data_IF_475498818513
#
_entry.id   IF_475498818513
#
_cell.length_a   1.000
_cell.length_b   1.000
_cell.length_c   1.000
_cell.angle_alpha   90.00
_cell.angle_beta   90.00
_cell.angle_gamma   90.00
#
_symmetry.space_group_name_H-M   'P 1'
#
loop_
_entity.id
_entity.type
_entity.pdbx_description
1 polymer ?
#
# COMPACT_ATOMS: atom_id res chain seq x y z
N UNK A 1 -22.45 3.80 -18.86
CA UNK A 1 -21.39 3.02 -18.08
C UNK A 1 -20.63 3.24 -17.10
N UNK A 2 -20.35 2.36 -16.22
CA UNK A 2 -19.40 3.10 -14.63
C UNK A 2 -18.48 3.14 -15.34
N UNK A 3 -17.77 4.74 -14.90
CA UNK A 3 -16.73 4.98 -15.39
C UNK A 3 -15.70 4.64 -15.13
N UNK A 4 -14.42 4.37 -15.68
CA UNK A 4 -13.02 3.65 -14.92
C UNK A 4 -12.39 5.21 -14.70
N UNK A 5 -12.30 5.37 -13.46
CA UNK A 5 -11.98 6.58 -12.49
C UNK A 5 -9.91 5.73 -12.57
N UNK A 6 -8.82 6.88 -12.36
CA UNK A 6 -7.84 7.21 -12.67
C UNK A 6 -7.15 7.37 -10.90
N UNK A 7 -6.54 6.65 -10.23
CA UNK A 7 -6.21 6.86 -8.74
C UNK A 7 -4.80 6.69 -8.36
N UNK A 8 -3.93 7.59 -7.31
CA UNK A 8 -2.51 7.49 -7.23
C UNK A 8 -2.83 7.50 -5.45
N UNK A 9 -1.91 6.66 -4.70
CA UNK A 9 -1.34 7.29 -3.53
C UNK A 9 -0.13 6.56 -3.61
N UNK A 10 0.40 7.49 -2.74
CA UNK A 10 2.12 7.14 -2.21
C UNK A 10 1.94 7.16 -0.52
N UNK A 11 2.52 6.11 0.31
CA UNK A 11 2.60 6.37 1.35
C UNK A 11 4.16 5.90 2.12
N UNK A 12 4.33 6.11 3.28
CA UNK A 12 5.43 5.51 3.69
C UNK A 12 5.18 5.20 5.18
N UNK A 13 5.42 3.51 5.31
CA UNK A 13 5.16 2.82 6.18
C UNK A 13 6.34 2.98 7.37
N UNK A 14 7.33 3.61 6.93
CA UNK A 14 8.23 4.07 7.93
C UNK A 14 7.60 4.71 9.25
N UNK A 15 7.92 5.03 10.73
CA UNK A 15 6.97 5.39 11.51
C UNK A 15 8.38 6.28 12.03
N UNK A 16 7.29 7.66 12.06
CA UNK A 16 8.04 9.17 12.40
C UNK A 16 8.40 9.25 14.03
N UNK A 17 9.50 9.44 14.16
CA UNK A 17 9.95 9.49 15.47
C UNK A 17 10.53 11.37 16.00
N UNK A 18 10.34 11.22 17.70
CA UNK A 18 10.51 12.45 17.85
C UNK A 18 11.59 12.53 19.09
N UNK A 19 12.67 13.29 19.22
CA UNK A 19 13.46 13.23 20.24
C UNK A 19 13.13 14.26 21.31
N UNK A 20 12.63 13.96 22.54
CA UNK A 20 12.96 14.54 23.37
C UNK A 20 14.00 14.62 24.48
N UNK A 21 14.71 15.76 25.19
CA UNK A 21 16.16 15.62 25.65
C UNK A 21 15.96 16.40 27.07
N UNK A 22 16.48 16.06 27.60
CA UNK A 22 16.72 16.59 29.13
C UNK A 22 17.69 18.03 28.80
N UNK A 23 17.25 18.94 29.57
CA UNK A 23 17.77 20.36 29.13
C UNK A 23 19.32 20.22 30.07
N UNK A 24 20.02 19.67 30.08
CA UNK A 24 21.25 19.15 31.35
C UNK A 24 22.42 19.69 30.30
N UNK A 25 23.50 20.78 30.66
CA UNK A 25 24.64 21.12 30.01
C UNK A 25 25.61 20.03 30.49
N UNK A 26 25.72 19.30 31.82
CA UNK A 26 26.56 18.28 32.30
C UNK A 26 26.49 16.59 31.01
N UNK A 27 25.06 16.32 30.85
CA UNK A 27 24.83 15.05 30.13
C UNK A 27 25.17 15.72 28.35
N UNK A 28 25.52 16.88 27.97
CA UNK A 28 24.86 17.34 26.67
C UNK A 28 25.56 16.58 25.54
N UNK A 29 27.18 16.39 26.23
CA UNK A 29 27.84 14.97 25.28
C UNK A 29 27.16 13.91 24.58
N UNK A 30 27.07 13.54 26.00
CA UNK A 30 25.91 12.19 25.69
C UNK A 30 24.44 12.28 25.20
N UNK A 31 24.15 13.51 25.29
CA UNK A 31 22.91 13.32 24.49
C UNK A 31 22.87 13.64 23.09
N UNK A 32 24.08 14.61 22.83
CA UNK A 32 24.71 14.53 21.32
C UNK A 32 25.02 13.24 20.64
N UNK A 33 25.69 12.77 21.27
CA UNK A 33 26.44 11.30 20.82
C UNK A 33 24.87 10.74 20.66
N UNK A 34 24.25 10.31 21.13
CA UNK A 34 23.18 9.57 21.52
C UNK A 34 22.22 9.66 20.30
N UNK A 35 21.69 10.79 20.24
CA UNK A 35 20.82 11.75 19.19
C UNK A 35 21.40 11.95 17.77
N UNK A 36 22.30 11.76 17.74
CA UNK A 36 23.21 11.61 16.59
C UNK A 36 22.89 10.38 16.02
N UNK A 37 23.71 9.40 16.85
CA UNK A 37 23.74 7.73 16.75
C UNK A 37 22.28 7.45 16.46
N UNK A 38 20.94 8.34 16.76
CA UNK A 38 19.42 7.77 16.59
C UNK A 38 19.26 8.29 15.36
N UNK A 39 19.39 9.58 14.99
CA UNK A 39 19.32 9.94 13.79
C UNK A 39 19.82 8.96 12.38
N UNK A 40 21.33 8.85 12.75
CA UNK A 40 21.58 7.49 11.68
C UNK A 40 21.37 6.16 11.65
N UNK A 41 20.69 5.50 12.91
CA UNK A 41 19.82 4.95 12.89
C UNK A 41 18.30 4.48 12.45
N UNK A 42 17.92 6.01 12.09
CA UNK A 42 16.48 6.15 11.93
C UNK A 42 16.45 7.20 10.64
N UNK A 43 17.02 7.18 9.63
CA UNK A 43 17.39 7.92 8.55
C UNK A 43 16.30 8.95 7.98
N UNK A 44 15.62 9.84 8.23
CA UNK A 44 14.36 10.96 7.77
C UNK A 44 13.21 10.72 8.75
N UNK A 45 13.12 9.68 9.38
CA UNK A 45 12.32 9.72 10.60
C UNK A 45 12.24 10.69 11.98
N UNK A 46 13.45 11.13 12.00
CA UNK A 46 13.46 12.18 13.21
C UNK A 46 13.87 12.99 12.61
N UNK A 47 12.42 14.24 13.02
CA UNK A 47 12.75 15.63 12.14
C UNK A 47 12.23 16.75 13.06
N UNK A 48 11.97 16.44 14.52
CA UNK A 48 12.13 17.15 15.47
C UNK A 48 12.88 16.97 16.72
N UNK A 49 13.55 18.02 17.45
CA UNK A 49 13.78 17.56 19.01
C UNK A 49 12.75 18.73 19.62
N UNK A 50 12.50 18.29 20.87
CA UNK A 50 11.82 19.04 21.82
C UNK A 50 13.14 18.74 23.49
N UNK A 51 12.78 20.12 24.18
CA UNK A 51 13.39 19.72 25.74
C UNK A 51 12.61 19.67 26.71
N UNK A 52 13.01 19.28 27.44
CA UNK A 52 11.83 18.78 28.13
C UNK A 52 11.83 20.20 29.24
N UNK A 53 10.61 20.28 30.06
CA UNK A 53 10.25 21.72 29.78
C UNK A 53 9.53 22.79 29.48
N UNK A 54 9.38 22.52 27.99
CA UNK A 54 8.61 23.47 27.01
C UNK A 54 8.06 22.96 25.53
N UNK A 55 6.89 23.39 24.93
CA UNK A 55 6.77 22.63 24.22
C UNK A 55 7.02 23.13 22.78
N UNK A 56 8.43 23.91 22.61
CA UNK A 56 9.28 24.60 21.53
C UNK A 56 9.73 23.26 20.73
N UNK A 57 9.91 23.53 19.64
CA UNK A 57 10.56 22.12 18.49
C UNK A 57 11.56 23.14 17.65
N UNK A 58 12.32 22.23 17.75
CA UNK A 58 13.59 22.13 17.01
C UNK A 58 13.75 21.17 15.46
N UNK A 59 13.87 22.19 14.51
CA UNK A 59 13.94 21.13 13.10
C UNK A 59 15.63 20.50 13.57
N UNK A 60 15.37 19.02 12.77
CA UNK A 60 16.20 17.92 12.91
C UNK A 60 16.12 17.48 12.15
N UNK A 61 16.85 17.31 10.85
CA UNK A 61 16.64 16.63 9.26
C UNK A 61 18.06 15.71 9.39
N UNK A 62 19.06 16.28 9.91
CA UNK A 62 20.25 15.80 9.92
C UNK A 62 21.55 15.67 11.65
N UNK A 63 21.91 14.74 11.25
CA UNK A 63 23.13 14.88 12.53
C UNK A 63 23.86 16.13 12.47
N UNK A 64 23.70 16.75 11.71
CA UNK A 64 24.52 18.26 11.32
C UNK A 64 24.06 19.49 11.89
N UNK A 65 22.17 19.04 12.05
CA UNK A 65 21.42 19.97 12.53
C UNK A 65 21.57 20.21 14.04
N UNK A 66 21.76 19.01 14.64
CA UNK A 66 22.01 19.12 15.91
C UNK A 66 23.47 19.47 16.39
N UNK A 67 24.51 18.74 15.82
CA UNK A 67 26.14 19.89 15.88
C UNK A 67 25.92 21.03 15.86
N UNK A 68 25.09 21.83 14.82
CA UNK A 68 25.49 23.17 14.90
C UNK A 68 24.31 23.84 15.54
N UNK A 69 23.20 23.42 15.77
CA UNK A 69 22.22 24.10 16.17
C UNK A 69 22.07 23.82 17.81
N UNK A 70 22.52 22.47 18.54
CA UNK A 70 22.30 22.25 19.55
C UNK A 70 22.84 23.11 20.93
N UNK A 71 24.50 23.71 20.55
CA UNK A 71 24.70 24.28 21.72
C UNK A 71 24.33 25.58 22.17
N UNK A 72 23.00 26.24 21.02
CA UNK A 72 22.90 26.78 21.14
C UNK A 72 21.05 26.80 22.16
N UNK A 73 20.78 25.60 21.73
CA UNK A 73 19.26 25.12 21.90
C UNK A 73 19.65 24.63 23.12
N UNK A 74 20.87 24.20 23.90
CA UNK A 74 20.79 23.61 25.04
C UNK A 74 20.90 25.09 26.09
N UNK A 75 21.78 26.01 25.51
CA UNK A 75 21.95 27.30 26.44
C UNK A 75 20.74 27.81 26.66
N UNK A 76 19.61 27.74 25.45
CA UNK A 76 18.18 28.61 25.80
C UNK A 76 17.28 27.62 26.37
N UNK A 77 17.79 26.52 27.01
CA UNK A 77 16.52 25.87 28.06
C UNK A 77 17.39 25.00 29.06
N UNK A 78 18.96 25.42 29.32
CA UNK A 78 19.06 24.99 30.34
C UNK A 78 18.85 25.51 32.05
N UNK A 79 18.33 24.35 33.16
CA UNK A 79 18.19 24.53 34.18
C UNK A 79 16.63 24.63 34.18
N UNK A 80 16.01 24.19 33.00
CA UNK A 80 14.30 23.84 32.82
C UNK A 80 13.80 22.75 34.06
N UNK A 81 13.16 22.40 34.43
CA UNK A 81 12.47 21.19 35.25
C UNK A 81 12.39 20.15 34.41
N UNK A 82 11.88 19.12 34.79
CA UNK A 82 12.12 17.48 33.86
C UNK A 82 10.70 17.29 33.78
N UNK A 83 9.96 18.36 32.85
CA UNK A 83 8.41 18.04 32.52
C UNK A 83 7.97 17.55 31.29
N UNK A 84 7.60 16.66 30.76
CA UNK A 84 7.29 16.41 29.44
C UNK A 84 5.65 16.62 29.39
N UNK A 85 4.98 17.26 30.11
CA UNK A 85 3.54 17.39 29.91
C UNK A 85 3.39 18.82 28.79
N UNK A 86 4.06 19.70 28.68
CA UNK A 86 4.44 20.81 27.43
C UNK A 86 4.86 20.15 26.24
N UNK A 87 5.65 18.66 26.13
CA UNK A 87 5.73 18.30 24.79
C UNK A 87 4.52 17.52 24.55
N UNK A 88 3.92 16.20 25.41
CA UNK A 88 3.11 15.27 24.89
C UNK A 88 1.28 16.34 24.87
N UNK A 89 1.05 17.15 25.16
CA UNK A 89 0.27 17.94 25.05
C UNK A 89 0.33 18.73 23.30
N UNK A 90 1.33 19.59 23.20
CA UNK A 90 2.00 19.66 21.62
C UNK A 90 1.54 18.52 20.53
N UNK A 91 2.23 17.28 21.11
CA UNK A 91 2.20 16.01 20.04
C UNK A 91 0.70 15.70 20.51
N UNK A 92 -0.04 15.57 21.22
CA UNK A 92 -1.39 15.41 21.44
C UNK A 92 -2.44 16.10 20.22
N UNK A 93 -2.16 17.73 20.51
CA UNK A 93 -2.94 18.05 19.81
C UNK A 93 -2.74 18.59 17.87
N UNK A 94 -1.47 17.71 18.07
CA UNK A 94 -1.31 17.56 16.34
C UNK A 94 -1.53 15.56 16.01
N UNK A 95 -2.21 15.24 16.74
CA UNK A 95 -2.53 13.91 16.50
C UNK A 95 -1.43 12.74 16.07
N UNK A 96 -0.01 13.42 16.80
CA UNK A 96 1.24 12.85 16.39
C UNK A 96 0.96 10.92 16.99
N UNK A 97 1.24 10.38 15.85
CA UNK A 97 1.05 8.82 15.88
C UNK A 97 2.29 8.10 15.30
N UNK A 98 3.69 8.90 15.69
CA UNK A 98 5.01 8.39 15.66
C UNK A 98 5.40 7.54 17.32
N UNK A 99 6.83 7.70 17.02
CA UNK A 99 7.26 7.03 18.50
C UNK A 99 8.13 8.08 19.32
N UNK A 100 7.88 8.06 20.69
CA UNK A 100 8.37 9.25 21.18
C UNK A 100 9.95 8.91 22.23
N UNK A 101 10.72 9.27 22.06
CA UNK A 101 12.62 8.98 21.93
C UNK A 101 12.76 9.97 23.46
N UNK A 102 12.78 9.75 24.35
CA UNK A 102 12.58 10.43 25.46
C UNK A 102 14.57 9.68 25.94
N UNK A 103 15.82 11.29 26.15
CA UNK A 103 16.68 11.09 26.68
C UNK A 103 16.87 11.67 27.70
N UNK A 104 16.78 11.35 28.89
CA UNK A 104 17.21 11.56 30.21
C UNK A 104 17.74 10.96 31.17
N UNK A 105 18.32 11.15 32.67
CA UNK A 105 18.82 10.43 33.11
C UNK A 105 18.53 10.43 34.47
N UNK A 106 16.78 10.78 34.45
CA UNK A 106 15.88 10.62 35.26
C UNK A 106 14.35 10.72 34.27
N UNK A 107 13.17 9.77 35.43
CA UNK A 107 12.26 10.20 35.10
C UNK A 107 11.60 11.57 35.06
N UNK A 108 10.83 12.56 33.88
CA UNK A 108 10.21 13.33 33.73
C UNK A 108 9.11 13.26 35.26
N UNK A 109 8.43 14.22 35.98
CA UNK A 109 8.21 14.38 37.33
C UNK A 109 6.63 13.79 37.13
N UNK A 110 6.40 14.58 35.54
CA UNK A 110 4.76 14.51 35.19
C UNK A 110 4.29 13.45 34.18
N UNK A 111 5.02 12.42 34.37
CA UNK A 111 5.19 11.24 33.08
C UNK A 111 3.91 10.35 33.45
N UNK A 112 3.71 10.44 34.40
CA UNK A 112 2.84 9.31 35.67
C UNK A 112 1.37 9.69 35.21
N UNK A 113 0.97 11.32 34.85
CA UNK A 113 -0.06 11.56 34.41
C UNK A 113 -0.29 11.12 33.27
N UNK A 114 0.10 10.87 32.26
CA UNK A 114 -0.15 10.15 31.29
C UNK A 114 -0.20 8.15 31.40
N UNK A 115 -0.05 7.50 32.10
CA UNK A 115 0.31 6.34 32.62
C UNK A 115 -1.15 5.48 31.77
N UNK A 116 -2.42 6.46 31.70
CA UNK A 116 -3.45 5.51 31.16
C UNK A 116 -3.95 5.89 29.36
N UNK A 117 -2.93 6.44 28.91
CA UNK A 117 -2.99 7.09 27.95
C UNK A 117 -2.51 5.69 26.56
N UNK A 118 -3.13 5.75 25.59
CA UNK A 118 -1.89 5.17 24.54
C UNK A 118 0.03 5.99 24.01
N UNK A 119 -0.30 7.06 24.79
CA UNK A 119 0.92 8.00 24.40
C UNK A 119 2.17 7.18 25.54
N UNK A 120 1.98 6.71 26.54
CA UNK A 120 3.08 5.99 27.30
C UNK A 120 3.53 5.06 26.45
N UNK A 121 2.71 4.28 25.71
CA UNK A 121 3.40 3.04 25.06
C UNK A 121 4.09 2.98 23.99
N UNK A 122 3.82 4.63 23.44
CA UNK A 122 4.95 5.18 22.49
C UNK A 122 5.91 5.77 22.49
N UNK A 123 6.22 5.62 24.39
CA UNK A 123 7.47 6.18 24.62
C UNK A 123 8.70 5.21 24.89
N UNK A 124 9.85 5.22 24.19
CA UNK A 124 10.78 4.70 24.42
C UNK A 124 12.06 5.65 25.51
N UNK A 125 11.88 5.36 26.25
CA UNK A 125 12.96 5.91 27.41
C UNK A 125 14.57 5.23 27.38
N UNK A 126 15.16 6.54 26.92
CA UNK A 126 16.88 5.86 26.70
C UNK A 126 17.55 6.84 28.09
N UNK A 127 18.16 5.68 28.77
CA UNK A 127 18.19 5.83 30.46
C UNK A 127 19.56 6.67 30.31
N UNK A 128 20.04 7.69 30.37
CA UNK A 128 21.49 8.25 30.31
C UNK A 128 21.77 8.33 32.05
N UNK A 129 20.97 7.79 33.70
CA UNK A 129 21.76 7.64 34.37
C UNK A 129 22.48 6.44 35.04
N UNK A 130 22.03 5.91 36.46
CA UNK A 130 22.66 5.15 36.75
C UNK A 130 21.51 4.33 37.61
N UNK A 131 20.44 4.85 37.78
CA UNK A 131 19.36 3.69 38.31
C UNK A 131 18.47 3.05 37.43
N UNK A 132 17.45 1.99 38.32
CA UNK A 132 16.82 1.08 37.47
C UNK A 132 15.63 2.19 37.56
N UNK A 133 15.12 1.90 36.35
CA UNK A 133 14.23 2.83 35.85
C UNK A 133 13.27 1.78 35.43
N UNK A 134 11.15 1.89 36.16
CA UNK A 134 10.34 1.24 35.70
C UNK A 134 9.53 1.64 35.69
N UNK A 135 8.41 1.17 33.85
CA UNK A 135 7.18 1.50 33.56
C UNK A 135 6.45 1.15 32.92
N UNK A 136 5.62 1.37 32.14
CA UNK A 136 4.45 0.93 31.12
C UNK A 136 5.68 0.97 29.77
N UNK A 137 6.32 2.17 29.81
CA UNK A 137 7.16 2.19 28.41
C UNK A 137 8.54 1.43 28.76
N UNK A 138 9.13 1.48 27.28
CA UNK A 138 10.34 0.64 26.69
C UNK A 138 11.79 1.65 27.40
N UNK A 139 12.49 0.72 28.10
CA UNK A 139 13.50 1.28 28.40
C UNK A 139 14.87 0.77 27.69
N UNK A 140 16.00 1.50 27.27
CA UNK A 140 17.55 1.13 26.56
C UNK A 140 18.05 2.36 26.85
N UNK A 141 18.83 1.24 27.51
CA UNK A 141 20.56 1.62 28.05
C UNK A 141 21.51 2.36 26.85
N UNK A 142 22.34 3.18 27.24
CA UNK A 142 23.16 4.10 26.17
C UNK A 142 24.22 3.20 25.43
N UNK A 143 24.50 2.46 26.34
CA UNK A 143 25.47 1.66 25.24
C UNK A 143 24.87 0.83 23.89
N UNK A 144 23.66 0.63 23.61
CA UNK A 144 23.33 -0.34 22.92
C UNK A 144 22.11 0.65 22.42
N UNK A 145 21.78 1.31 22.12
CA UNK A 145 20.82 2.26 21.38
C UNK A 145 20.89 2.45 20.12
N UNK A 146 22.10 2.34 19.43
CA UNK A 146 21.35 2.05 17.78
C UNK A 146 21.37 0.88 17.55
N UNK A 147 21.60 -0.17 18.31
CA UNK A 147 20.97 -1.28 17.94
C UNK A 147 19.46 -1.57 18.28
N UNK A 148 18.94 -1.48 19.11
CA UNK A 148 17.96 -1.65 20.20
C UNK A 148 16.92 -0.20 19.55
N UNK A 149 16.70 0.32 19.31
CA UNK A 149 16.42 1.68 18.99
C UNK A 149 15.27 1.04 17.60
N UNK A 150 15.98 0.95 16.22
CA UNK A 150 15.39 0.84 15.42
C UNK A 150 14.66 -0.91 15.37
N UNK A 151 14.69 -1.53 16.18
CA UNK A 151 13.73 -2.96 16.12
C UNK A 151 12.29 -2.61 17.31
N UNK A 152 12.90 -1.75 18.10
CA UNK A 152 11.88 -0.96 18.93
C UNK A 152 10.59 0.08 18.44
N UNK A 153 11.45 1.15 17.37
CA UNK A 153 10.54 2.39 16.31
C UNK A 153 9.68 1.02 15.36
N UNK A 154 10.43 0.03 14.72
CA UNK A 154 9.48 -1.15 14.23
C UNK A 154 8.33 -0.32 14.60
N UNK A 155 7.53 -0.74 13.37
CA UNK A 155 5.68 -0.82 13.72
C UNK A 155 5.56 -1.49 11.78
N UNK A 156 6.08 -2.48 11.84
CA UNK A 156 5.70 -3.25 9.88
C UNK A 156 3.71 -2.92 10.05
N UNK A 157 3.77 -2.77 8.63
CA UNK A 157 2.27 -3.51 8.35
C UNK A 157 2.12 -5.00 8.28
N UNK A 158 1.39 -5.31 8.90
CA UNK A 158 0.90 -6.84 9.05
C UNK A 158 -0.28 -7.28 7.66
N UNK A 159 -1.16 -6.19 7.20
CA UNK A 159 -1.82 -6.57 6.56
C UNK A 159 -1.97 -4.94 5.79
N UNK A 160 -1.99 -5.21 4.45
CA UNK A 160 -1.74 -3.82 3.42
C UNK A 160 -2.64 -3.70 2.24
N UNK A 161 -4.36 -3.26 2.09
CA UNK A 161 -5.03 -4.26 1.18
C UNK A 161 -5.49 -2.70 0.90
N UNK A 162 -6.33 -2.80 -0.68
CA UNK A 162 -7.53 -2.05 -1.43
C UNK A 162 -8.45 -2.49 -1.39
N UNK A 163 -9.38 -1.50 -0.39
CA UNK A 163 -11.16 -1.83 -0.76
C UNK A 163 -11.82 -0.39 -0.91
N UNK A 164 -12.97 -0.83 -1.27
CA UNK A 164 -13.81 0.26 -1.72
C UNK A 164 -15.47 -0.22 -1.61
N UNK A 165 -16.53 0.70 -1.37
CA UNK A 165 -17.75 0.11 -2.05
C UNK A 165 -17.68 0.07 -3.30
N UNK A 166 -18.58 -0.30 -4.20
CA UNK A 166 -18.35 -1.12 -5.41
C UNK A 166 -17.09 -0.95 -5.84
N UNK A 167 -16.01 -0.80 -5.36
CA UNK A 167 -15.16 -1.43 -6.00
C UNK A 167 -14.37 -2.10 -6.93
N UNK A 168 -13.70 -2.11 -8.07
CA UNK A 168 -13.26 -3.36 -8.76
C UNK A 168 -12.26 -3.08 -9.76
N UNK A 169 -10.92 -3.95 -9.28
CA UNK A 169 -9.58 -2.99 -10.33
C UNK A 169 -9.83 -3.61 -11.51
N UNK A 170 -9.18 -2.49 -12.70
CA UNK A 170 -9.27 -2.86 -13.79
C UNK A 170 -8.08 -2.77 -14.36
N UNK A 171 -7.21 -2.06 -13.39
CA UNK A 171 -5.49 -2.09 -13.88
C UNK A 171 -4.98 -1.58 -12.50
N UNK A 172 -3.82 -2.50 -12.31
CA UNK A 172 -2.83 -1.12 -11.74
C UNK A 172 -1.47 -1.77 -11.55
N UNK A 173 -0.48 -0.81 -11.27
CA UNK A 173 0.89 -0.92 -10.67
C UNK A 173 1.38 -0.67 -9.35
N UNK A 174 1.96 -1.52 -8.87
CA UNK A 174 2.84 -1.19 -7.25
C UNK A 174 4.19 -1.45 -7.12
N UNK A 175 5.07 0.04 -7.38
CA UNK A 175 6.16 -0.11 -7.13
C UNK A 175 6.46 -0.65 -5.84
N UNK A 176 7.74 -1.25 -5.44
CA UNK A 176 8.43 -1.50 -3.89
C UNK A 176 7.15 -2.92 -3.62
N UNK A 177 6.99 -3.89 -4.12
CA UNK A 177 5.80 -4.59 -3.37
C UNK A 177 6.74 -6.07 -4.16
N UNK A 178 6.46 -6.84 -3.28
CA UNK A 178 7.02 -8.36 -3.17
C UNK A 178 6.00 -8.89 -3.93
N UNK A 179 5.00 -9.49 -3.79
CA UNK A 179 3.69 -10.08 -4.36
C UNK A 179 2.42 -8.92 -4.48
N UNK A 180 1.32 -9.16 -5.04
CA UNK A 180 0.39 -8.54 -5.07
C UNK A 180 -1.04 -9.49 -5.63
N UNK A 181 -2.07 -9.60 -5.19
CA UNK A 181 -3.03 -10.48 -5.31
C UNK A 181 -4.34 -9.70 -5.67
N UNK A 182 -5.44 -10.06 -6.36
CA UNK A 182 -6.87 -9.71 -6.20
C UNK A 182 -7.59 -10.69 -5.33
N UNK A 183 -8.53 -10.15 -4.73
CA UNK A 183 -9.30 -11.38 -4.09
C UNK A 183 -11.25 -10.78 -4.45
N UNK A 184 -12.20 -11.77 -4.33
CA UNK A 184 -13.07 -11.52 -4.12
C UNK A 184 -13.78 -12.55 -3.11
N UNK A 185 -14.14 -11.59 -1.97
CA UNK A 185 -14.44 -12.11 -0.75
C UNK A 185 -16.18 -10.96 -0.13
N UNK A 186 -16.77 -11.53 0.13
CA UNK A 186 -18.44 -11.64 0.12
C UNK A 186 -19.03 -10.21 -0.57
N UNK A 187 -18.44 -10.20 -1.56
CA UNK A 187 -18.89 -9.32 -2.57
C UNK A 187 -18.38 -8.53 -3.33
N UNK A 188 -16.93 -7.98 -2.54
CA UNK A 188 -15.81 -7.38 -2.44
C UNK A 188 -14.50 -7.66 -3.35
N UNK A 189 -14.16 -6.62 -3.95
CA UNK A 189 -13.25 -6.86 -4.93
C UNK A 189 -11.95 -6.13 -3.52
N UNK A 190 -10.71 -7.01 -3.67
CA UNK A 190 -9.91 -6.09 -2.75
C UNK A 190 -8.31 -6.80 -3.43
N UNK A 191 -7.67 -5.78 -3.35
CA UNK A 191 -6.23 -6.06 -3.73
C UNK A 191 -5.50 -6.44 -2.51
N UNK A 192 -5.18 -7.53 -2.26
CA UNK A 192 -3.94 -7.76 -1.00
C UNK A 192 -2.38 -7.35 -1.36
N UNK A 193 -1.92 -6.88 -0.56
CA UNK A 193 -0.23 -6.37 -0.78
C UNK A 193 0.38 -6.72 0.11
N UNK A 194 1.91 -7.25 -0.25
CA UNK A 194 2.86 -7.43 0.23
C UNK A 194 4.35 -6.84 -0.02
N UNK A 195 4.31 -5.58 0.79
CA UNK A 195 5.06 -4.46 0.64
C UNK A 195 6.80 -4.89 0.38
N UNK A 196 7.37 -4.55 -0.52
CA UNK A 196 9.08 -5.04 0.01
C UNK A 196 10.05 -3.91 0.54
N UNK A 197 9.02 -2.93 0.38
CA UNK A 197 9.85 -1.35 1.02
C UNK A 197 8.90 -0.63 1.82
N UNK A 198 9.36 0.25 2.63
CA UNK A 198 8.82 1.22 3.70
C UNK A 198 8.02 2.28 3.24
N UNK A 199 8.04 2.58 1.74
CA UNK A 199 7.44 3.19 0.85
C UNK A 199 6.82 2.67 -0.19
N UNK A 200 5.11 2.73 -0.46
CA UNK A 200 4.54 1.98 -1.74
C UNK A 200 4.19 3.33 -2.13
N UNK A 201 4.15 3.23 -3.66
CA UNK A 201 3.45 3.82 -4.93
C UNK A 201 2.35 2.81 -5.70
N UNK A 202 1.17 3.50 -5.40
CA UNK A 202 -0.12 2.63 -6.11
C UNK A 202 -0.43 3.40 -7.71
N UNK A 203 -0.54 2.95 -8.57
CA UNK A 203 -1.42 3.49 -9.61
C UNK A 203 -2.32 2.58 -9.98
N UNK A 204 -3.77 3.08 -10.31
CA UNK A 204 -4.85 1.68 -9.99
C UNK A 204 -5.71 2.98 -10.88
N UNK A 205 -6.45 1.85 -12.07
CA UNK A 205 -7.54 2.32 -12.52
C UNK A 205 -8.37 0.89 -12.20
N UNK A 206 -9.83 1.36 -11.68
CA UNK A 206 -10.68 1.04 -10.88
C UNK A 206 -12.34 1.60 -11.68
N UNK A 207 -13.08 0.46 -11.39
CA UNK A 207 -14.22 1.10 -11.02
C UNK A 207 -15.10 1.18 -9.89
N UNK A 208 -15.33 2.38 -9.34
CA UNK A 208 -15.99 2.98 -8.31
C UNK A 208 -17.29 3.52 -8.27
N UNK A 209 -18.46 3.52 -7.08
CA UNK A 209 -19.25 4.59 -6.88
C UNK A 209 -18.94 5.88 -6.92
N UNK A 210 -19.44 6.29 -7.74
CA UNK A 210 -18.92 8.34 -7.62
C UNK A 210 -19.03 9.00 -6.54
N UNK A 211 -19.45 8.27 -4.81
CA UNK A 211 -19.27 8.77 -3.78
C UNK A 211 -18.24 8.20 -3.27
N UNK A 212 -17.73 7.12 -3.13
CA UNK A 212 -16.51 6.69 -2.87
C UNK A 212 -15.55 5.99 -3.28
N UNK A 213 -14.29 7.27 -3.28
CA UNK A 213 -12.95 6.69 -3.63
C UNK A 213 -12.27 5.14 -3.10
N UNK A 214 -11.78 4.43 -3.54
CA UNK A 214 -10.75 3.23 -3.02
C UNK A 214 -9.80 3.91 -2.10
N UNK A 215 -9.94 2.76 -0.62
CA UNK A 215 -8.82 3.33 0.58
C UNK A 215 -7.73 2.31 0.26
N UNK A 216 -6.52 3.18 0.67
CA UNK A 216 -5.20 2.11 1.08
C UNK A 216 -5.64 1.88 2.54
N UNK A 217 -5.64 0.70 3.06
CA UNK A 217 -5.83 -0.05 4.38
C UNK A 217 -4.77 -0.70 4.69
N UNK A 218 -4.03 -0.20 6.21
CA UNK A 218 -2.97 -0.74 6.37
C UNK A 218 -3.23 -0.96 8.13
N UNK A 219 -2.84 -2.48 8.49
CA UNK A 219 -3.35 -3.00 9.67
C UNK A 219 -1.75 -3.03 10.28
N UNK A 220 -1.21 -2.86 11.43
CA UNK A 220 0.05 -2.46 12.11
C UNK A 220 0.29 -3.56 12.68
N UNK A 221 1.61 -4.21 13.30
CA UNK A 221 1.68 -5.38 14.75
C UNK A 221 1.36 -4.50 16.04
N UNK A 222 1.45 -3.52 16.11
CA UNK A 222 1.12 -2.90 17.65
C UNK A 222 0.01 -1.47 17.38
N UNK A 223 -0.63 -1.83 16.47
CA UNK A 223 -2.04 -0.95 16.35
C UNK A 223 -3.17 -2.13 15.70
N UNK A 224 -4.22 -1.58 16.97
CA UNK A 224 -5.34 -2.36 16.93
C UNK A 224 -6.83 -1.54 15.42
N UNK A 225 -5.91 -0.20 15.66
CA UNK A 225 -7.19 0.19 14.18
C UNK A 225 -6.15 0.11 13.02
N UNK A 226 -7.16 -0.34 11.80
CA UNK A 226 -7.25 0.23 10.63
C UNK A 226 -6.65 1.61 10.60
N UNK A 227 -5.60 2.32 9.86
CA UNK A 227 -5.37 2.76 9.09
C UNK A 227 -5.59 3.42 7.79
N UNK A 228 -6.72 4.30 7.00
CA UNK A 228 -7.36 4.59 6.16
C UNK A 228 -6.17 5.67 5.35
N UNK A 229 -6.10 5.08 3.75
CA UNK A 229 -5.18 6.44 2.99
C UNK A 229 -5.99 6.73 1.78
N UNK A 230 -6.51 7.93 1.79
CA UNK A 230 -7.49 8.12 0.82
C UNK A 230 -6.59 8.05 -0.44
N UNK A 231 -7.08 7.58 -1.81
CA UNK A 231 -6.42 7.76 -2.98
C UNK A 231 -6.73 9.24 -3.41
N UNK A 232 -6.08 9.65 -4.29
CA UNK A 232 -5.89 10.70 -5.09
C UNK A 232 -6.12 11.03 -6.85
N UNK A 233 -7.41 11.34 -7.19
CA UNK A 233 -7.42 11.33 -8.49
C UNK A 233 -6.08 11.73 -9.36
N UNK A 234 -5.76 10.88 -9.95
CA UNK A 234 -4.63 10.78 -11.30
C UNK A 234 -5.01 11.30 -12.76
N UNK A 235 -4.34 11.84 -13.67
CA UNK A 235 -4.86 11.49 -14.61
C UNK A 235 -4.49 10.16 -15.78
N UNK A 236 -5.48 10.07 -16.73
CA UNK A 236 -5.58 8.56 -16.96
C UNK A 236 -4.00 7.79 -17.29
N UNK A 237 -3.38 7.00 -16.92
CA UNK A 237 -2.27 6.34 -17.04
C UNK A 237 -2.00 4.90 -17.76
N UNK A 238 -3.22 4.15 -17.67
CA UNK A 238 -3.76 3.24 -18.10
C UNK A 238 -4.45 3.71 -19.00
N UNK A 239 -4.27 3.12 -20.66
CA UNK A 239 -4.79 3.11 -22.29
C UNK A 239 -4.85 1.76 -22.66
N UNK A 240 -5.90 1.72 -22.70
CA UNK A 240 -6.86 0.18 -23.11
C UNK A 240 -6.18 0.29 -24.82
N UNK A 241 -5.13 -0.66 -25.17
CA UNK A 241 -4.04 -0.81 -26.48
C UNK A 241 -5.20 -1.97 -26.69
N UNK A 242 -5.66 -1.95 -27.76
CA UNK A 242 -6.55 -2.74 -28.48
C UNK A 242 -5.55 -3.13 -29.83
N UNK A 243 -5.29 -4.25 -30.22
CA UNK A 243 -3.77 -5.33 -30.70
C UNK A 243 -4.90 -5.76 -32.23
N UNK A 244 -4.03 -5.74 -33.13
CA UNK A 244 -4.67 -6.35 -34.71
C UNK A 244 -5.03 -7.54 -34.11
N UNK A 245 -5.96 -8.32 -34.91
CA UNK A 245 -5.89 -10.17 -34.92
C UNK A 245 -4.87 -10.17 -36.23
N UNK A 246 -3.89 -10.95 -36.08
CA UNK A 246 -2.99 -11.89 -37.34
C UNK A 246 -4.27 -11.96 -38.37
N UNK A 247 -3.81 -11.55 -39.61
CA UNK A 247 -4.19 -11.63 -41.04
C UNK A 247 -5.25 -13.56 -40.98
N UNK A 248 -4.27 -14.17 -40.57
CA UNK A 248 -4.04 -15.79 -40.79
C UNK A 248 -5.00 -15.83 -39.51
N UNK A 249 -5.50 -15.49 -38.83
CA UNK A 249 -6.14 -15.75 -37.60
C UNK A 249 -8.06 -15.46 -38.15
N UNK A 250 -7.99 -14.39 -38.85
CA UNK A 250 -9.30 -13.64 -38.54
C UNK A 250 -10.46 -14.36 -39.24
N UNK A 251 -10.18 -15.82 -40.36
CA UNK A 251 -10.95 -16.50 -40.52
C UNK A 251 -11.55 -17.64 -39.22
N UNK A 252 -10.49 -17.92 -38.72
CA UNK A 252 -10.73 -18.65 -37.16
C UNK A 252 -11.83 -18.08 -36.75
N UNK A 253 -10.97 -16.52 -36.21
CA UNK A 253 -11.78 -16.01 -35.08
C UNK A 253 -13.62 -15.68 -35.89
N UNK A 254 -13.52 -15.26 -36.68
CA UNK A 254 -15.22 -15.33 -37.72
C UNK A 254 -15.89 -16.61 -37.10
N UNK A 255 -15.18 -17.41 -37.74
CA UNK A 255 -16.11 -19.18 -37.49
C UNK A 255 -15.91 -18.90 -36.34
N UNK A 256 -15.28 -19.41 -35.18
CA UNK A 256 -15.75 -18.98 -33.92
C UNK A 256 -16.91 -18.46 -33.42
N UNK A 257 -16.51 -17.08 -33.86
CA UNK A 257 -17.65 -15.90 -33.31
C UNK A 257 -19.33 -16.48 -33.88
N UNK A 258 -19.24 -17.04 -35.02
CA UNK A 258 -20.69 -17.06 -35.68
C UNK A 258 -21.06 -18.55 -35.78
N UNK A 259 -19.83 -19.23 -34.48
CA UNK A 259 -20.37 -20.48 -33.84
C UNK A 259 -20.30 -21.68 -35.33
N UNK A 260 -19.63 -21.26 -36.03
CA UNK A 260 -18.99 -22.12 -37.51
C UNK A 260 -17.87 -23.05 -37.43
N UNK A 261 -17.90 -24.15 -38.10
CA UNK A 261 -16.43 -24.38 -38.23
C UNK A 261 -15.61 -23.82 -38.64
N UNK A 262 -14.33 -24.53 -38.72
CA UNK A 262 -13.12 -23.75 -39.26
C UNK A 262 -12.08 -24.74 -40.02
N UNK A 263 -10.96 -24.24 -40.60
CA UNK A 263 -10.18 -25.55 -41.20
C UNK A 263 -8.64 -25.19 -40.37
N UNK A 264 -8.34 -25.59 -39.75
CA UNK A 264 -7.63 -25.55 -39.08
C UNK A 264 -5.83 -25.55 -39.95
N UNK A 265 -5.22 -24.34 -39.43
CA UNK A 265 -3.98 -24.03 -40.04
C UNK A 265 -2.97 -24.97 -40.11
N UNK A 266 -2.97 -25.78 -39.24
CA UNK A 266 -2.12 -26.74 -39.09
C UNK A 266 -2.17 -28.17 -39.52
N UNK A 267 -3.21 -29.10 -39.33
CA UNK A 267 -3.69 -30.13 -39.51
C UNK A 267 -4.69 -30.16 -40.78
N UNK A 268 -4.63 -29.23 -41.33
CA UNK A 268 -5.82 -28.45 -42.44
C UNK A 268 -7.00 -29.79 -42.44
N UNK A 269 -7.53 -30.14 -41.38
CA UNK A 269 -8.87 -30.72 -41.41
C UNK A 269 -9.53 -29.41 -40.38
N UNK A 270 -11.10 -30.36 -41.11
CA UNK A 270 -12.38 -29.43 -40.01
C UNK A 270 -12.53 -29.79 -38.69
N UNK A 271 -12.22 -28.24 -38.04
CA UNK A 271 -12.57 -28.36 -36.45
C UNK A 271 -14.24 -27.39 -35.62
N UNK A 272 -14.18 -28.00 -34.59
CA UNK A 272 -15.49 -26.94 -33.72
C UNK A 272 -15.58 -25.70 -33.58
N UNK A 273 -16.06 -25.17 -33.28
CA UNK A 273 -15.98 -23.50 -33.18
C UNK A 273 -14.92 -23.40 -31.91
N UNK A 274 -15.47 -24.38 -31.06
CA UNK A 274 -14.87 -24.35 -29.27
C UNK A 274 -13.63 -24.56 -29.55
N UNK A 275 -12.81 -25.08 -30.09
CA UNK A 275 -11.52 -26.04 -30.72
C UNK A 275 -10.43 -25.00 -29.94
N UNK A 276 -9.78 -25.13 -28.89
CA UNK A 276 -8.22 -24.66 -29.20
C UNK A 276 -7.16 -24.92 -29.33
N UNK A 277 -7.03 -26.52 -29.08
CA UNK A 277 -6.57 -27.40 -29.41
C UNK A 277 -6.00 -28.07 -30.74
N UNK A 278 -5.18 -28.34 -31.21
CA UNK A 278 -4.74 -28.87 -32.61
C UNK A 278 -4.12 -30.30 -31.88
N UNK A 279 -5.03 -30.96 -32.18
CA UNK A 279 -4.34 -32.71 -31.73
C UNK A 279 -3.31 -33.01 -32.54
N UNK A 280 -2.56 -32.36 -33.30
CA UNK A 280 -1.71 -32.95 -34.44
C UNK A 280 -0.93 -31.84 -33.96
N UNK A 281 -0.93 -30.75 -33.56
CA UNK A 281 -0.11 -29.42 -33.88
C UNK A 281 -0.69 -28.42 -32.54
N UNK A 282 -1.28 -28.57 -31.45
CA UNK A 282 -1.07 -27.88 -30.11
C UNK A 282 -2.01 -26.52 -30.44
N UNK A 283 -1.71 -25.29 -29.73
CA UNK A 283 -2.76 -24.57 -29.99
C UNK A 283 -3.12 -23.56 -31.34
N UNK A 284 -4.31 -23.08 -31.48
CA UNK A 284 -5.24 -23.20 -32.68
C UNK A 284 -4.87 -21.81 -33.06
N UNK A 285 -4.91 -20.60 -32.10
CA UNK A 285 -4.59 -19.58 -32.70
C UNK A 285 -3.62 -18.83 -31.42
N UNK A 286 -2.27 -19.64 -32.42
CA UNK A 286 -0.76 -19.59 -32.44
C UNK A 286 -0.67 -18.27 -33.02
N UNK A 287 -0.29 -17.03 -31.96
CA UNK A 287 0.01 -15.49 -32.40
C UNK A 287 -0.96 -14.92 -31.25
N UNK A 288 -1.61 -15.05 -30.79
CA UNK A 288 -2.40 -14.66 -29.56
C UNK A 288 -1.56 -14.89 -28.21
N UNK A 289 -1.49 -14.22 -27.44
CA UNK A 289 -1.05 -14.65 -25.89
C UNK A 289 -1.96 -15.32 -25.68
N UNK A 290 -1.12 -17.00 -24.86
CA UNK A 290 -2.03 -17.44 -23.89
C UNK A 290 -1.77 -17.20 -22.45
N UNK A 291 -2.88 -18.03 -21.76
CA UNK A 291 -2.82 -17.94 -20.25
C UNK A 291 -3.11 -17.12 -19.27
N UNK A 292 -4.32 -16.22 -20.08
CA UNK A 292 -5.21 -15.20 -19.47
C UNK A 292 -6.48 -15.13 -20.48
N UNK A 293 -7.33 -14.16 -20.09
CA UNK A 293 -8.33 -13.73 -20.58
C UNK A 293 -8.06 -12.79 -22.32
N UNK A 294 -8.61 -13.45 -23.28
CA UNK A 294 -8.97 -12.18 -24.07
C UNK A 294 -10.41 -11.70 -24.31
N UNK A 295 -9.84 -10.34 -24.74
CA UNK A 295 -11.37 -9.74 -25.81
C UNK A 295 -11.30 -9.47 -27.14
N UNK A 296 -12.10 -10.01 -27.87
CA UNK A 296 -11.87 -9.35 -29.18
C UNK A 296 -13.15 -8.85 -29.97
N UNK A 297 -12.99 -7.96 -31.23
CA UNK A 297 -13.63 -8.10 -32.02
C UNK A 297 -13.51 -8.30 -33.47
N UNK A 298 -13.70 -8.61 -34.13
CA UNK A 298 -13.63 -9.41 -35.59
C UNK A 298 -11.74 -9.11 -35.87
N UNK A 299 -11.68 -7.93 -36.04
CA UNK A 299 -10.11 -7.70 -36.15
C UNK A 299 -9.50 -7.26 -34.74
N UNK A 300 -9.70 -6.64 -33.88
CA UNK A 300 -8.99 -6.76 -32.81
C UNK A 300 -8.86 -7.20 -31.32
N UNK A 301 -7.84 -7.80 -30.46
CA UNK A 301 -7.95 -7.70 -29.45
C UNK A 301 -7.83 -7.11 -28.34
N UNK A 302 -8.03 -7.52 -27.20
CA UNK A 302 -7.25 -7.08 -25.62
C UNK A 302 -6.91 -8.32 -24.65
N UNK A 303 -5.89 -7.96 -24.41
CA UNK A 303 -5.62 -8.80 -23.53
C UNK A 303 -5.59 -8.40 -22.26
N UNK A 304 -6.37 -9.27 -21.01
CA UNK A 304 -6.29 -9.27 -19.70
C UNK A 304 -5.45 -10.00 -18.99
N UNK A 305 -4.47 -9.36 -18.41
CA UNK A 305 -3.54 -10.20 -17.49
C UNK A 305 -4.34 -10.60 -16.64
N UNK A 306 -4.08 -11.80 -15.58
CA UNK A 306 -4.70 -12.01 -14.57
C UNK A 306 -5.04 -11.24 -13.27
N UNK A 307 -3.92 -10.31 -13.36
CA UNK A 307 -4.53 -8.97 -12.32
C UNK A 307 -5.55 -7.93 -12.88
N UNK A 308 -5.84 -8.13 -13.78
CA UNK A 308 -6.47 -6.89 -14.48
C UNK A 308 -8.20 -7.59 -14.74
N UNK A 309 -9.22 -6.78 -15.42
CA UNK A 309 -10.66 -6.76 -15.08
C UNK A 309 -10.72 -5.56 -16.70
N UNK A 310 -12.08 -5.80 -17.24
CA UNK A 310 -12.32 -5.53 -18.31
C UNK A 310 -14.29 -4.58 -17.80
N UNK A 311 -14.25 -3.25 -18.00
CA UNK A 311 -15.82 -2.76 -18.27
C UNK A 311 -16.63 -3.13 -19.12
N UNK A 312 -17.76 -4.13 -18.27
CA UNK A 312 -18.64 -4.77 -19.81
C UNK A 312 -19.84 -3.90 -19.29
N UNK A 313 -20.80 -3.28 -19.94
CA UNK A 313 -22.39 -2.64 -20.46
C UNK A 313 -23.23 -3.11 -19.37
N UNK A 314 -24.13 -2.25 -18.71
CA UNK A 314 -24.93 -2.89 -17.73
C UNK A 314 -23.93 -3.21 -16.44
N UNK A 315 -23.02 -2.27 -15.82
CA UNK A 315 -22.40 -2.46 -14.81
C UNK A 315 -22.06 -3.90 -14.37
N UNK A 316 -21.31 -4.30 -15.73
CA UNK A 316 -20.49 -6.17 -15.62
C UNK A 316 -18.98 -5.90 -15.58
N UNK A 317 -18.63 -6.66 -15.15
CA UNK A 317 -17.03 -7.02 -14.67
C UNK A 317 -16.69 -8.60 -15.73
N UNK A 318 -15.34 -8.61 -16.44
CA UNK A 318 -14.91 -9.48 -16.71
C UNK A 318 -14.00 -9.20 -16.42
N UNK A 319 -13.41 -10.85 -15.15
CA UNK A 319 -11.76 -10.71 -15.05
C UNK A 319 -10.73 -11.55 -15.61
N UNK A 320 -9.51 -11.24 -15.35
CA UNK A 320 -8.10 -11.84 -16.28
C UNK A 320 -8.37 -13.17 -16.23
N UNK A 321 -9.13 -14.27 -15.07
CA UNK A 321 -9.17 -15.27 -14.59
C UNK A 321 -10.59 -15.63 -15.72
N UNK A 322 -11.80 -15.19 -16.27
CA UNK A 322 -12.25 -15.31 -17.15
C UNK A 322 -14.01 -15.62 -16.56
N UNK A 323 -13.88 -14.80 -15.18
CA UNK A 323 -15.74 -14.53 -14.76
C UNK A 323 -15.95 -13.46 -14.66
N UNK A 324 -17.03 -13.99 -14.44
CA UNK A 324 -17.71 -12.55 -15.47
C UNK A 324 -18.59 -12.08 -13.64
N UNK A 325 -18.66 -10.59 -13.20
CA UNK A 325 -19.37 -10.22 -12.08
C UNK A 325 -20.46 -9.06 -12.67
N UNK A 326 -21.93 -9.13 -11.99
CA UNK A 326 -22.50 -7.50 -11.96
C UNK A 326 -22.25 -7.08 -10.63
N UNK A 327 -22.44 -5.79 -10.60
CA UNK A 327 -22.56 -4.65 -9.66
C UNK A 327 -23.93 -4.36 -9.43
N UNK A 328 -24.56 -4.33 -8.10
CA UNK A 328 -25.64 -4.56 -7.76
C UNK A 328 -25.97 -3.06 -6.56
N UNK A 329 -27.20 -2.78 -6.70
CA UNK A 329 -27.83 -1.35 -5.75
C UNK A 329 -27.10 -1.43 -4.65
N UNK A 330 -26.82 -2.15 -3.88
CA UNK A 330 -25.82 -2.23 -2.44
C UNK A 330 -24.26 -1.98 -2.85
N UNK A 331 -23.59 -1.64 -3.71
CA UNK A 331 -22.69 -1.44 -4.17
C UNK A 331 -22.06 -2.76 -4.10
N UNK A 332 -22.46 -4.34 -3.83
CA UNK A 332 -21.80 -5.20 -3.76
C UNK A 332 -22.07 -5.77 -5.39
N UNK A 333 -20.31 -6.68 -5.68
CA UNK A 333 -20.59 -7.51 -6.67
C UNK A 333 -21.06 -8.93 -6.76
N UNK A 334 -21.91 -9.27 -7.32
CA UNK A 334 -22.36 -10.39 -7.58
C UNK A 334 -21.35 -11.26 -8.83
N UNK A 335 -21.16 -12.70 -8.49
CA UNK A 335 -20.63 -13.68 -9.67
C UNK A 335 -21.78 -13.95 -10.22
N UNK A 336 -21.59 -14.23 -11.66
CA UNK A 336 -22.57 -14.22 -12.77
C UNK A 336 -22.30 -16.13 -13.05
N UNK A 337 -20.85 -16.01 -13.95
CA UNK A 337 -20.66 -17.29 -13.94
C UNK A 337 -19.19 -16.93 -14.55
N UNK A 338 -18.50 -18.22 -15.28
CA UNK A 338 -17.28 -18.28 -15.45
C UNK A 338 -17.75 -18.21 -17.17
N UNK A 339 -16.75 -17.55 -18.12
CA UNK A 339 -17.07 -17.46 -19.25
C UNK A 339 -16.84 -18.55 -20.38
N UNK A 340 -17.88 -18.58 -21.05
CA UNK A 340 -17.41 -19.88 -21.71
C UNK A 340 -16.69 -19.18 -23.45
N UNK A 341 -16.12 -20.51 -23.72
CA UNK A 341 -15.45 -20.10 -24.82
C UNK A 341 -15.84 -19.19 -26.35
N UNK A 342 -15.88 -18.47 -26.80
CA UNK A 342 -15.69 -17.13 -27.74
C UNK A 342 -17.77 -16.80 -27.51
N UNK A 343 -17.74 -16.81 -25.75
CA UNK A 343 -18.71 -16.28 -25.54
C UNK A 343 -18.90 -14.22 -26.35
N UNK A 344 -20.16 -14.26 -26.68
CA UNK A 344 -20.53 -12.53 -26.55
C UNK A 344 -20.74 -12.14 -25.18
N UNK A 345 -19.63 -11.22 -25.16
CA UNK A 345 -19.90 -11.04 -23.85
C UNK A 345 -20.36 -9.34 -23.21
N UNK A 346 -20.06 -8.60 -24.86
CA UNK A 346 -21.29 -7.29 -24.57
C UNK A 346 -21.23 -6.77 -26.37
N UNK A 347 -21.98 -5.36 -26.68
CA UNK A 347 -22.59 -4.94 -27.90
C UNK A 347 -20.67 -5.06 -29.09
N UNK A 348 -20.56 -6.59 -29.50
CA UNK A 348 -19.64 -6.61 -30.69
C UNK A 348 -18.27 -7.05 -29.83
N UNK A 349 -18.30 -7.42 -28.94
CA UNK A 349 -17.65 -7.83 -28.43
C UNK A 349 -17.45 -9.50 -28.02
N UNK A 350 -16.45 -10.16 -28.01
CA UNK A 350 -16.46 -11.83 -27.72
C UNK A 350 -15.27 -11.86 -26.42
N UNK A 351 -15.77 -12.90 -25.68
CA UNK A 351 -14.78 -13.62 -24.61
C UNK A 351 -14.21 -14.36 -24.90
N UNK A 352 -12.65 -14.89 -24.66
CA UNK A 352 -12.32 -16.56 -24.78
C UNK A 352 -11.20 -16.33 -23.58
N UNK A 353 -11.26 -17.11 -22.58
CA UNK A 353 -10.65 -17.82 -21.45
C UNK A 353 -9.33 -18.40 -22.16
N UNK A 354 -8.47 -18.37 -22.34
CA UNK A 354 -7.12 -18.69 -23.50
C UNK A 354 -6.08 -19.50 -22.32
N UNK A 355 -6.82 -20.93 -21.74
CA UNK A 355 -5.06 -21.47 -20.64
C UNK A 355 -5.49 -23.14 -21.46
N UNK A 356 -4.05 -23.40 -21.77
CA UNK A 356 -3.62 -24.48 -22.18
C UNK A 356 -3.38 -25.21 -22.09
#
# INVERSE_FOLDING_TARGET
MSEIMNFYCEVSFAVPAVLVVEPSEDNWKDILRVSTEIIDALPGRVRRLYFLGRNERYPVRTQGDIRKGGPGWIKENAGRPLLINPVLEDLGGEDFNGVILLLSSKLPIDLDDWEDTDIIERIIFIDMGSGEIYGKYNVVNLSDVSVQIPSLVKNDPLEVFVSGDGFAPVCYSIESCKSSSVLFEEGKFVIKIEPSSENLKIHLAAICDDKSYPELNIKRQKSFKIEKIAFKPENPWFKEKWNKIPDNLRSIIRSCISSEHFICPQCKRKHESDTLTCPEGGPILRGLPVGGCLIFSEDEYFFLMESSSYPLGNSRLLTGDGKIYKLNDECLWEYLKDLEPYERVDDGLWGLLYRI
#
